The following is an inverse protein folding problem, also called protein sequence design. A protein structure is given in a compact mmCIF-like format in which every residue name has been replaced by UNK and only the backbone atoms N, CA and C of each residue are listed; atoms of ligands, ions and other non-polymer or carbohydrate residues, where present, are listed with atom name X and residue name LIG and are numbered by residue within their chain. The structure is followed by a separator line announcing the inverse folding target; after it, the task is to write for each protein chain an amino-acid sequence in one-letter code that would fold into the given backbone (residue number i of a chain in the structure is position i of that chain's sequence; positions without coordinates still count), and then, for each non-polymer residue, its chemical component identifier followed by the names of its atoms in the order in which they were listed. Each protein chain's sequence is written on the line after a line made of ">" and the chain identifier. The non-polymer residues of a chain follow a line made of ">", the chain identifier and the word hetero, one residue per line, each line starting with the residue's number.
data_IF_367422841175
#
_entry.id   IF_367422841175
#
_cell.length_a   1.000
_cell.length_b   1.000
_cell.length_c   1.000
_cell.angle_alpha   90.00
_cell.angle_beta   90.00
_cell.angle_gamma   90.00
#
_symmetry.space_group_name_H-M   'P 1'
#
loop_
_entity.id
_entity.type
_entity.pdbx_description
1 polymer ?
#
# COMPACT_ATOMS: atom_id res chain seq x y z
N UNK A 1 -44.51 -52.86 -0.02
CA UNK A 1 -45.74 -52.20 0.40
C UNK A 1 -44.93 -51.49 1.42
N UNK A 2 -43.85 -50.26 1.47
CA UNK A 2 -43.71 -49.87 3.15
C UNK A 2 -45.27 -49.27 3.38
N UNK A 3 -45.09 -49.27 4.80
CA UNK A 3 -46.58 -48.39 5.07
C UNK A 3 -46.30 -46.84 5.33
N UNK A 4 -47.46 -46.46 4.46
CA UNK A 4 -47.43 -44.76 4.49
C UNK A 4 -47.15 -44.14 6.37
N UNK A 5 -47.51 -45.12 7.04
CA UNK A 5 -47.37 -44.82 8.33
C UNK A 5 -45.72 -44.29 8.95
N UNK A 6 -44.92 -45.02 8.09
CA UNK A 6 -43.85 -45.10 9.11
C UNK A 6 -42.75 -43.74 8.78
N UNK A 7 -43.39 -42.60 7.54
CA UNK A 7 -42.90 -41.30 7.23
C UNK A 7 -42.97 -40.23 8.24
N UNK A 8 -44.03 -40.04 9.11
CA UNK A 8 -44.38 -38.95 9.81
C UNK A 8 -43.62 -39.52 10.76
N UNK A 9 -43.30 -40.90 11.34
CA UNK A 9 -42.94 -41.28 12.73
C UNK A 9 -41.22 -41.11 12.59
N UNK A 10 -40.56 -41.15 11.10
CA UNK A 10 -39.22 -40.91 11.25
C UNK A 10 -39.03 -39.36 10.88
N UNK A 11 -39.83 -38.85 10.61
CA UNK A 11 -39.60 -37.19 10.51
C UNK A 11 -39.55 -36.81 11.94
N UNK A 12 -40.57 -37.17 12.75
CA UNK A 12 -40.56 -36.65 14.17
C UNK A 12 -39.45 -37.28 15.47
N UNK A 13 -39.10 -38.17 14.70
CA UNK A 13 -37.58 -38.65 15.30
C UNK A 13 -36.31 -37.96 14.79
N UNK A 14 -35.81 -37.37 13.67
CA UNK A 14 -35.25 -37.03 13.14
C UNK A 14 -35.81 -35.61 13.85
N UNK A 15 -36.33 -34.97 13.89
CA UNK A 15 -36.56 -33.68 14.44
C UNK A 15 -36.28 -33.30 16.17
N UNK A 16 -36.69 -34.13 16.71
CA UNK A 16 -36.73 -34.63 17.93
C UNK A 16 -35.07 -35.21 18.05
N UNK A 17 -33.99 -35.54 17.34
CA UNK A 17 -32.77 -35.97 17.58
C UNK A 17 -32.13 -34.54 17.12
N UNK A 18 -32.36 -34.00 16.38
CA UNK A 18 -31.67 -32.67 16.04
C UNK A 18 -32.11 -31.73 16.72
N UNK A 19 -33.40 -31.53 17.91
CA UNK A 19 -33.87 -30.73 18.84
C UNK A 19 -32.81 -31.06 19.88
N UNK A 20 -32.71 -32.55 19.82
CA UNK A 20 -31.58 -32.81 21.10
C UNK A 20 -30.55 -32.77 21.02
N UNK A 21 -29.86 -32.58 19.85
CA UNK A 21 -28.49 -32.39 19.36
C UNK A 21 -28.07 -31.08 19.98
N UNK A 22 -29.06 -30.30 19.24
CA UNK A 22 -28.71 -28.48 19.34
C UNK A 22 -28.80 -28.44 20.82
N UNK A 23 -29.60 -29.13 21.55
CA UNK A 23 -29.94 -28.48 23.19
C UNK A 23 -28.82 -29.30 24.30
N UNK A 24 -27.94 -30.38 23.50
CA UNK A 24 -26.67 -30.75 24.03
C UNK A 24 -25.79 -30.18 23.85
N UNK A 25 -25.35 -29.58 22.59
CA UNK A 25 -24.17 -28.91 22.15
C UNK A 25 -24.64 -27.49 22.59
N UNK A 26 -25.38 -26.81 22.73
CA UNK A 26 -25.44 -25.31 23.41
C UNK A 26 -25.50 -25.79 24.67
N UNK A 27 -25.92 -26.45 24.87
CA UNK A 27 -25.60 -26.49 26.86
C UNK A 27 -24.85 -27.14 27.48
N UNK A 28 -23.37 -27.98 26.58
CA UNK A 28 -22.15 -28.86 26.65
C UNK A 28 -21.03 -27.29 26.45
N UNK A 29 -21.52 -26.82 25.45
CA UNK A 29 -19.99 -25.91 24.87
C UNK A 29 -19.96 -24.97 25.99
N UNK A 30 -19.02 -25.25 27.10
CA UNK A 30 -18.62 -24.12 27.70
C UNK A 30 -18.31 -22.75 26.78
N UNK A 31 -17.95 -23.22 25.38
CA UNK A 31 -16.70 -22.18 24.86
C UNK A 31 -17.98 -20.72 24.36
N UNK A 32 -18.98 -20.72 24.90
CA UNK A 32 -19.80 -19.91 24.76
C UNK A 32 -19.73 -19.01 25.77
N UNK A 33 -19.42 -19.48 26.65
CA UNK A 33 -19.92 -18.26 28.62
C UNK A 33 -18.45 -18.00 28.31
N UNK A 34 -17.22 -18.29 27.78
CA UNK A 34 -15.84 -17.69 28.20
C UNK A 34 -15.62 -16.85 26.70
N UNK A 35 -16.55 -16.52 25.49
CA UNK A 35 -16.62 -15.36 24.75
C UNK A 35 -16.33 -14.30 25.43
N UNK A 36 -16.08 -13.18 25.42
CA UNK A 36 -15.82 -11.66 25.92
C UNK A 36 -16.63 -11.54 25.21
N UNK A 37 -18.39 -10.83 25.49
CA UNK A 37 -18.95 -9.50 25.08
C UNK A 37 -18.38 -8.46 25.01
N UNK A 38 -17.52 -7.99 23.80
CA UNK A 38 -16.95 -7.18 23.16
C UNK A 38 -18.12 -5.98 22.58
N UNK A 39 -17.99 -4.82 23.42
CA UNK A 39 -19.11 -3.91 23.62
C UNK A 39 -17.80 -2.87 23.90
N UNK A 40 -17.20 -2.45 23.25
CA UNK A 40 -16.03 -1.29 23.57
C UNK A 40 -14.55 -1.04 23.38
N UNK A 41 -14.50 0.34 22.65
CA UNK A 41 -13.58 0.34 21.59
C UNK A 41 -12.14 -0.23 22.49
N UNK A 42 -11.21 -1.18 22.57
CA UNK A 42 -9.44 -1.08 22.52
C UNK A 42 -9.27 -1.18 24.04
N UNK A 43 -9.79 -1.01 25.21
CA UNK A 43 -9.08 -0.49 26.41
C UNK A 43 -9.63 -1.71 27.51
N UNK A 44 -8.47 -2.55 27.63
CA UNK A 44 -8.28 -3.78 28.65
C UNK A 44 -8.14 -3.00 30.29
N UNK A 45 -9.25 -2.78 31.18
CA UNK A 45 -9.87 -2.92 32.40
C UNK A 45 -8.75 -3.91 33.10
N UNK A 46 -7.37 -3.44 32.76
CA UNK A 46 -6.32 -4.38 34.05
C UNK A 46 -5.25 -3.76 34.20
N UNK A 47 -5.04 -2.85 34.60
CA UNK A 47 -3.67 -2.34 34.94
C UNK A 47 -3.41 -1.26 35.70
N UNK A 48 -4.30 -1.38 36.68
CA UNK A 48 -4.39 -0.13 38.15
C UNK A 48 -5.38 0.02 38.76
N UNK A 49 -5.36 -1.05 39.76
CA UNK A 49 -6.25 -1.36 40.87
C UNK A 49 -5.60 -2.00 42.19
N UNK A 50 -4.75 -1.41 43.07
CA UNK A 50 -4.31 -1.80 44.51
C UNK A 50 -5.12 -2.86 45.04
N UNK A 51 -4.29 -3.75 44.76
CA UNK A 51 -5.29 -5.14 46.01
C UNK A 51 -5.12 -4.68 47.52
N UNK A 52 -6.29 -4.64 48.01
CA UNK A 52 -6.73 -4.43 49.12
C UNK A 52 -8.26 -5.96 49.36
N UNK A 53 -8.70 -6.60 49.14
CA UNK A 53 -9.71 -7.52 49.22
C UNK A 53 -9.65 -8.82 49.95
N UNK A 54 -9.25 -9.10 50.93
CA UNK A 54 -9.77 -10.94 51.41
C UNK A 54 -10.68 -11.10 51.09
N UNK A 55 -10.77 -12.47 50.27
CA UNK A 55 -11.86 -13.02 49.81
C UNK A 55 -11.52 -14.27 48.86
N UNK A 56 -11.66 -15.72 49.61
CA UNK A 56 -11.26 -16.81 49.01
C UNK A 56 -12.38 -17.48 48.29
N UNK A 57 -11.97 -17.39 46.87
CA UNK A 57 -12.25 -17.90 45.67
C UNK A 57 -11.46 -18.03 44.66
N UNK A 58 -11.18 -19.07 44.19
CA UNK A 58 -10.27 -19.55 43.27
C UNK A 58 -10.76 -18.44 42.42
N UNK A 59 -10.38 -17.27 41.99
CA UNK A 59 -10.04 -16.42 40.82
C UNK A 59 -9.86 -16.91 39.48
N UNK A 60 -10.90 -17.13 38.90
CA UNK A 60 -10.61 -17.56 37.49
C UNK A 60 -9.68 -16.92 36.62
N UNK A 61 -8.17 -16.53 36.50
CA UNK A 61 -7.34 -16.16 36.19
C UNK A 61 -7.34 -16.48 34.57
N UNK A 62 -8.20 -15.37 33.91
CA UNK A 62 -8.25 -15.31 32.73
C UNK A 62 -7.62 -15.99 32.22
N UNK A 63 -7.41 -16.54 31.24
CA UNK A 63 -6.17 -17.26 30.58
C UNK A 63 -5.32 -16.31 30.19
N UNK A 64 -3.71 -16.43 29.70
CA UNK A 64 -2.85 -14.85 29.31
C UNK A 64 -3.26 -15.10 27.33
N UNK A 65 -4.34 -14.11 26.65
CA UNK A 65 -4.44 -14.48 25.58
C UNK A 65 -3.18 -13.29 25.16
N UNK A 66 -2.40 -13.01 25.30
CA UNK A 66 -0.89 -12.65 25.06
C UNK A 66 -0.39 -13.47 23.61
N UNK A 67 -0.73 -15.12 24.16
CA UNK A 67 -0.37 -15.97 23.34
C UNK A 67 -1.05 -15.82 22.02
N UNK A 68 -2.65 -15.97 22.37
CA UNK A 68 -3.36 -16.26 21.48
C UNK A 68 -3.38 -15.46 20.35
N UNK A 69 -2.96 -14.23 20.08
CA UNK A 69 -2.28 -14.00 18.60
C UNK A 69 -1.21 -13.86 18.43
N UNK A 70 -0.46 -14.91 17.89
CA UNK A 70 1.09 -15.16 17.09
C UNK A 70 1.29 -13.58 16.38
N UNK A 71 1.75 -12.34 16.48
CA UNK A 71 2.29 -12.03 15.46
C UNK A 71 2.99 -12.37 14.84
N UNK A 72 3.31 -11.46 13.68
CA UNK A 72 4.45 -12.38 12.41
C UNK A 72 5.20 -11.15 13.35
N UNK A 73 6.14 -11.84 13.38
CA UNK A 73 7.96 -11.36 13.58
C UNK A 73 8.54 -11.24 12.60
N UNK A 74 8.24 -9.92 12.11
CA UNK A 74 9.57 -9.21 11.15
C UNK A 74 10.47 -8.91 10.73
N UNK A 75 11.68 -10.13 10.48
CA UNK A 75 12.76 -10.20 10.27
C UNK A 75 13.49 -9.09 9.08
N UNK A 76 14.82 -8.60 9.41
CA UNK A 76 15.33 -8.69 7.99
C UNK A 76 15.29 -9.53 7.23
N UNK A 77 15.37 -9.51 6.23
CA UNK A 77 15.75 -10.83 4.91
C UNK A 77 17.17 -11.34 5.24
N UNK A 78 17.03 -12.68 5.46
CA UNK A 78 18.67 -13.59 5.30
C UNK A 78 19.76 -13.01 4.86
N UNK A 79 20.78 -13.85 5.57
CA UNK A 79 21.64 -13.55 4.46
C UNK A 79 21.86 -13.73 3.02
N UNK A 80 22.30 -13.42 1.99
CA UNK A 80 22.12 -13.41 0.53
C UNK A 80 24.05 -13.69 0.34
N UNK A 81 24.04 -14.34 -0.27
CA UNK A 81 25.50 -14.32 -1.01
C UNK A 81 25.44 -12.63 -2.36
N UNK A 82 27.24 -11.85 -1.83
CA UNK A 82 27.51 -10.98 -2.41
C UNK A 82 26.91 -11.19 -3.65
N UNK A 83 27.30 -12.14 -4.47
CA UNK A 83 26.90 -11.93 -6.04
C UNK A 83 25.57 -12.74 -6.28
N UNK A 84 24.64 -13.14 -5.78
CA UNK A 84 22.91 -13.30 -5.48
C UNK A 84 22.34 -12.59 -6.50
N UNK A 85 22.15 -13.50 -8.20
CA UNK A 85 21.05 -13.21 -8.87
C UNK A 85 19.59 -13.02 -8.41
N UNK A 86 18.76 -12.04 -7.66
CA UNK A 86 17.71 -11.56 -7.40
C UNK A 86 16.73 -12.31 -9.00
N UNK A 87 16.04 -13.57 -8.53
CA UNK A 87 14.81 -13.53 -9.46
C UNK A 87 13.73 -12.53 -8.98
N UNK A 88 13.15 -12.14 -9.93
CA UNK A 88 12.06 -10.76 -9.87
C UNK A 88 10.98 -10.96 -10.86
N UNK A 89 9.35 -11.28 -10.31
CA UNK A 89 8.57 -10.72 -11.37
C UNK A 89 8.12 -9.85 -10.83
N UNK A 90 7.41 -8.79 -11.73
CA UNK A 90 6.35 -7.48 -12.08
C UNK A 90 4.96 -8.91 -12.17
N UNK A 91 4.03 -8.31 -11.12
CA UNK A 91 2.71 -8.42 -11.06
C UNK A 91 2.36 -6.97 -11.23
N UNK A 92 1.15 -6.84 -12.55
CA UNK A 92 0.60 -5.93 -13.25
C UNK A 92 -1.07 -6.04 -13.02
N UNK A 93 -1.71 -5.00 -12.16
CA UNK A 93 -3.17 -5.26 -12.39
C UNK A 93 -3.34 -3.90 -13.58
N UNK A 94 -3.75 -4.35 -14.41
CA UNK A 94 -4.68 -3.61 -15.39
C UNK A 94 -6.05 -3.84 -16.02
N UNK A 95 -6.80 -3.02 -16.24
CA UNK A 95 -8.19 -3.32 -17.27
C UNK A 95 -7.46 -3.54 -18.35
N UNK A 96 -8.85 -4.01 -19.36
CA UNK A 96 -8.94 -4.19 -21.08
C UNK A 96 -8.42 -2.78 -21.60
N UNK A 97 -9.12 -1.91 -21.06
CA UNK A 97 -8.04 -0.29 -21.87
C UNK A 97 -7.15 -0.09 -21.36
N UNK A 98 -6.24 -0.44 -20.65
CA UNK A 98 -5.00 -0.02 -20.57
C UNK A 98 -4.13 -0.64 -21.26
N UNK A 99 -2.89 -0.09 -21.65
CA UNK A 99 -1.75 -0.01 -22.51
C UNK A 99 -0.58 -1.01 -21.48
N UNK A 100 -0.17 -2.02 -22.18
CA UNK A 100 1.17 -2.78 -21.19
C UNK A 100 2.44 -3.22 -22.05
N UNK A 101 2.14 -2.69 -23.82
CA UNK A 101 2.92 -3.11 -24.55
C UNK A 101 4.37 -2.58 -23.66
N UNK A 102 4.39 -1.04 -23.41
CA UNK A 102 5.65 -0.74 -22.95
C UNK A 102 7.05 -1.36 -22.13
N UNK A 103 6.22 -2.71 -21.82
CA UNK A 103 7.31 -3.18 -20.65
C UNK A 103 7.91 -4.45 -21.47
N UNK A 104 7.30 -5.16 -22.54
CA UNK A 104 7.76 -5.92 -23.56
C UNK A 104 9.07 -5.22 -24.36
N UNK A 105 8.82 -3.84 -24.35
CA UNK A 105 9.54 -3.24 -25.40
C UNK A 105 10.76 -2.46 -24.46
N UNK A 106 10.39 -2.14 -23.25
CA UNK A 106 11.64 -1.87 -23.01
C UNK A 106 12.61 -2.55 -21.33
N UNK A 107 11.68 -3.81 -21.08
CA UNK A 107 11.86 -4.81 -20.07
C UNK A 107 11.74 -6.27 -20.63
N UNK A 108 12.12 -6.60 -22.02
CA UNK A 108 11.72 -7.76 -22.72
C UNK A 108 12.14 -9.37 -22.13
N UNK A 109 13.34 -8.99 -20.96
CA UNK A 109 13.49 -10.32 -20.19
C UNK A 109 12.77 -10.22 -18.65
N UNK A 110 12.35 -9.07 -18.35
CA UNK A 110 11.55 -9.14 -17.03
C UNK A 110 10.18 -9.98 -16.91
N UNK A 111 10.16 -10.34 -16.28
CA UNK A 111 9.24 -12.06 -15.80
C UNK A 111 8.15 -11.26 -15.52
N UNK A 112 6.76 -11.50 -15.93
CA UNK A 112 5.68 -10.82 -15.69
C UNK A 112 4.81 -11.63 -15.62
N UNK A 113 3.61 -10.88 -14.63
CA UNK A 113 1.95 -11.83 -14.91
C UNK A 113 1.28 -10.62 -14.45
N UNK A 114 0.62 -10.17 -15.72
CA UNK A 114 -0.52 -9.42 -16.27
C UNK A 114 -1.43 -9.86 -16.03
N UNK A 115 -2.26 -9.21 -15.14
CA UNK A 115 -3.95 -9.91 -14.85
C UNK A 115 -4.64 -8.42 -15.56
N UNK A 116 -5.97 -9.08 -15.91
CA UNK A 116 -6.70 -8.27 -16.43
C UNK A 116 -8.16 -8.01 -15.60
N UNK A 117 -8.37 -7.31 -15.00
CA UNK A 117 -9.57 -7.16 -13.87
C UNK A 117 -10.78 -7.57 -14.32
N UNK A 118 -10.87 -6.79 -15.30
CA UNK A 118 -12.60 -6.50 -15.79
C UNK A 118 -12.45 -7.47 -17.07
N UNK A 119 -11.65 -8.58 -17.12
CA UNK A 119 -11.76 -9.57 -17.96
C UNK A 119 -11.76 -11.36 -17.56
N UNK A 120 -12.92 -11.96 -17.83
CA UNK A 120 -13.16 -12.99 -17.48
C UNK A 120 -12.36 -14.08 -18.17
N UNK A 121 -12.19 -14.04 -19.24
CA UNK A 121 -11.52 -14.54 -20.59
C UNK A 121 -9.92 -14.51 -20.51
N UNK A 122 -9.56 -13.74 -19.97
CA UNK A 122 -8.08 -13.38 -20.06
C UNK A 122 -7.28 -14.48 -19.65
N UNK A 123 -5.95 -14.61 -20.08
CA UNK A 123 -4.70 -16.18 -19.68
C UNK A 123 -5.27 -15.26 -17.94
N UNK A 124 -4.47 -14.61 -17.60
CA UNK A 124 -4.69 -14.00 -15.86
C UNK A 124 -5.46 -13.08 -15.35
N UNK A 125 -6.99 -13.58 -15.39
CA UNK A 125 -7.74 -12.43 -15.01
C UNK A 125 -8.21 -12.93 -12.66
N UNK A 126 -9.13 -12.00 -12.73
CA UNK A 126 -9.18 -11.83 -10.88
C UNK A 126 -10.71 -12.85 -10.90
N UNK A 127 -10.87 -13.83 -9.86
CA UNK A 127 -11.98 -14.01 -9.54
C UNK A 127 -13.24 -13.12 -9.40
N UNK A 128 -13.21 -11.68 -9.17
CA UNK A 128 -14.04 -11.11 -9.02
C UNK A 128 -13.32 -9.64 -9.38
N UNK A 129 -14.08 -8.63 -10.61
CA UNK A 129 -13.68 -7.38 -10.81
C UNK A 129 -14.21 -6.30 -8.94
N UNK A 130 -13.02 -6.55 -7.72
CA UNK A 130 -13.46 -6.18 -6.62
C UNK A 130 -12.49 -5.24 -5.81
N UNK A 131 -11.70 -4.42 -5.38
CA UNK A 131 -10.78 -3.82 -4.75
C UNK A 131 -9.56 -3.48 -5.66
N UNK A 132 -10.09 -2.96 -6.67
CA UNK A 132 -9.02 -2.67 -8.11
C UNK A 132 -7.59 -3.62 -7.78
N UNK A 133 -6.89 -3.38 -7.87
CA UNK A 133 -5.30 -3.99 -7.85
C UNK A 133 -5.62 -5.12 -6.56
N UNK A 134 -5.85 -5.12 -5.32
CA UNK A 134 -5.99 -6.04 -4.37
C UNK A 134 -6.60 -6.90 -4.49
N UNK A 135 -6.97 -7.29 -5.40
CA UNK A 135 -7.83 -8.42 -5.78
C UNK A 135 -6.60 -9.42 -6.67
N UNK A 136 -6.18 -8.27 -7.36
CA UNK A 136 -5.05 -9.17 -8.25
C UNK A 136 -3.93 -9.70 -7.44
N UNK A 137 -3.48 -8.32 -6.78
CA UNK A 137 -2.21 -8.58 -5.80
C UNK A 137 -2.39 -9.92 -4.83
N UNK A 138 -3.51 -9.90 -3.84
CA UNK A 138 -3.99 -11.62 -3.29
C UNK A 138 -4.18 -12.61 -3.63
N UNK A 139 -4.49 -12.37 -5.54
CA UNK A 139 -5.04 -13.63 -6.08
C UNK A 139 -3.30 -13.84 -6.32
N UNK A 140 -2.69 -13.82 -6.95
CA UNK A 140 -0.99 -13.82 -7.39
C UNK A 140 -0.38 -14.53 -6.12
N UNK A 141 -0.41 -13.87 -4.98
CA UNK A 141 0.43 -13.97 -3.63
C UNK A 141 -0.26 -15.66 -3.15
N UNK A 142 -1.93 -15.75 -3.38
CA UNK A 142 -2.62 -17.03 -3.15
C UNK A 142 -1.54 -18.23 -4.32
N UNK A 143 -1.80 -17.36 -5.51
CA UNK A 143 -1.61 -19.09 -6.40
C UNK A 143 -0.27 -19.22 -6.33
N UNK A 144 0.65 -18.43 -5.52
CA UNK A 144 2.20 -18.74 -6.34
C UNK A 144 2.79 -18.66 -4.64
N UNK A 145 2.42 -18.71 -3.29
CA UNK A 145 2.60 -18.50 -2.22
C UNK A 145 3.63 -19.76 -2.00
N UNK A 146 3.32 -21.16 -2.95
CA UNK A 146 4.95 -21.93 -2.40
C UNK A 146 6.13 -21.67 -3.53
N UNK A 147 5.84 -21.05 -4.42
CA UNK A 147 7.02 -21.29 -5.30
C UNK A 147 7.34 -19.37 -5.89
N UNK A 148 7.02 -18.43 -5.02
CA UNK A 148 7.75 -17.40 -4.96
C UNK A 148 8.74 -17.01 -5.68
N UNK A 149 9.09 -16.31 -6.31
CA UNK A 149 10.64 -15.54 -6.92
C UNK A 149 11.41 -15.27 -5.50
N UNK A 150 12.74 -13.96 -5.71
CA UNK A 150 13.13 -13.62 -4.35
C UNK A 150 12.55 -12.38 -4.26
N UNK A 151 11.98 -11.65 -5.43
CA UNK A 151 11.79 -10.37 -5.40
C UNK A 151 10.20 -10.28 -6.48
N UNK A 152 8.95 -10.23 -5.70
CA UNK A 152 7.49 -9.30 -6.19
C UNK A 152 7.46 -7.97 -6.25
N UNK A 153 7.21 -7.67 -7.74
CA UNK A 153 6.79 -6.37 -7.92
C UNK A 153 5.43 -5.74 -8.21
N UNK A 154 4.57 -5.56 -7.10
CA UNK A 154 3.12 -4.93 -7.56
C UNK A 154 3.06 -3.77 -7.96
N UNK A 155 2.41 -3.50 -9.72
CA UNK A 155 2.66 -2.17 -9.94
C UNK A 155 1.20 -1.92 -10.61
N UNK A 156 0.79 -0.56 -10.81
CA UNK A 156 -0.29 -0.02 -11.59
C UNK A 156 0.16 -0.34 -13.22
N UNK A 157 -0.72 -0.25 -13.99
CA UNK A 157 -0.48 -0.77 -15.71
C UNK A 157 0.51 0.55 -16.48
N UNK A 158 0.66 1.62 -15.92
CA UNK A 158 0.60 3.05 -16.15
C UNK A 158 2.63 3.51 -16.57
N UNK A 159 3.10 3.41 -17.70
CA UNK A 159 3.86 3.77 -17.61
C UNK A 159 4.67 5.21 -17.15
N UNK A 160 4.04 6.59 -17.68
CA UNK A 160 3.96 7.59 -17.24
C UNK A 160 2.99 8.05 -16.23
N UNK A 161 3.18 7.90 -14.99
CA UNK A 161 2.09 8.81 -14.36
C UNK A 161 2.59 9.65 -12.86
N UNK A 162 1.59 10.17 -12.27
CA UNK A 162 1.75 11.31 -11.20
C UNK A 162 2.15 10.48 -9.90
N UNK A 163 1.43 9.11 -9.92
CA UNK A 163 2.03 8.22 -8.97
C UNK A 163 3.47 7.53 -8.88
N UNK A 164 4.13 7.58 -9.55
CA UNK A 164 5.76 7.51 -9.71
C UNK A 164 6.66 8.50 -9.55
N UNK A 165 7.75 8.63 -9.23
CA UNK A 165 8.58 9.52 -8.17
C UNK A 165 8.98 10.74 -9.58
N UNK A 166 9.04 11.71 -9.21
CA UNK A 166 9.29 12.65 -10.42
C UNK A 166 11.06 12.85 -10.59
N UNK A 167 11.55 12.50 -9.54
CA UNK A 167 12.83 12.05 -9.72
C UNK A 167 13.23 11.03 -10.86
N UNK A 168 12.85 10.06 -10.54
CA UNK A 168 12.91 8.64 -11.75
C UNK A 168 11.94 9.52 -13.04
N UNK A 169 11.28 10.59 -13.37
CA UNK A 169 10.83 10.94 -14.63
C UNK A 169 9.14 10.76 -14.67
N UNK A 170 8.52 10.61 -13.05
CA UNK A 170 7.39 9.64 -13.33
C UNK A 170 7.46 8.54 -14.17
N UNK A 171 8.41 7.85 -14.41
CA UNK A 171 8.46 6.42 -15.34
C UNK A 171 8.48 5.28 -14.87
N UNK A 172 7.80 4.57 -14.83
CA UNK A 172 7.49 3.50 -14.30
C UNK A 172 8.79 2.07 -14.55
N UNK A 173 8.99 2.23 -15.98
CA UNK A 173 10.55 1.58 -16.15
C UNK A 173 11.63 1.98 -15.49
N UNK A 174 12.13 3.12 -15.28
CA UNK A 174 12.54 3.70 -13.95
C UNK A 174 12.27 2.96 -12.80
N UNK A 175 11.54 3.29 -12.17
CA UNK A 175 11.17 2.79 -10.92
C UNK A 175 11.44 0.96 -11.03
N UNK A 176 10.96 0.23 -12.00
CA UNK A 176 11.59 -0.94 -12.29
C UNK A 176 12.51 -1.29 -12.29
N UNK A 177 13.18 -0.72 -13.31
CA UNK A 177 15.16 -1.52 -14.01
C UNK A 177 16.43 -0.74 -12.90
N UNK A 178 15.75 0.56 -11.80
CA UNK A 178 16.61 1.04 -11.13
C UNK A 178 16.18 0.64 -9.69
N UNK A 179 15.43 -0.73 -9.17
CA UNK A 179 14.78 -0.95 -8.00
C UNK A 179 16.02 -2.11 -7.44
N UNK A 180 16.74 -1.76 -6.48
CA UNK A 180 17.65 -2.26 -5.39
C UNK A 180 16.86 -3.51 -4.77
N UNK A 181 17.09 -5.15 -5.99
CA UNK A 181 16.85 -5.92 -5.02
C UNK A 181 17.39 -6.16 -3.96
N UNK A 182 18.53 -6.21 -3.46
CA UNK A 182 19.06 -6.51 -1.95
C UNK A 182 18.52 -5.57 -1.16
N UNK A 183 17.98 -4.58 -1.50
CA UNK A 183 16.88 -3.57 -0.34
C UNK A 183 15.67 -4.08 -0.22
N UNK A 184 14.93 -4.77 -1.20
CA UNK A 184 13.31 -5.27 -1.48
C UNK A 184 13.90 -6.49 -0.24
N UNK A 185 15.20 -7.34 -0.59
CA UNK A 185 15.50 -8.95 -0.09
C UNK A 185 15.68 -8.24 2.03
N UNK A 186 16.12 -7.34 1.92
CA UNK A 186 17.18 -6.92 3.19
C UNK A 186 15.69 -6.19 4.45
N UNK A 187 14.68 -5.27 3.64
CA UNK A 187 13.77 -4.83 3.62
C UNK A 187 12.38 -5.50 4.37
N UNK A 188 12.31 -6.50 3.32
CA UNK A 188 11.02 -7.77 2.89
C UNK A 188 10.14 -6.93 2.49
N UNK A 189 9.54 -5.34 2.75
CA UNK A 189 8.72 -4.62 2.20
C UNK A 189 9.32 -3.37 1.48
N UNK A 190 9.02 -2.83 0.38
CA UNK A 190 9.02 -1.27 0.36
C UNK A 190 8.12 -0.46 -0.58
N UNK A 191 8.01 0.48 -0.31
CA UNK A 191 7.14 1.09 -1.10
C UNK A 191 7.80 1.48 -2.45
N UNK A 192 7.16 1.48 -3.86
CA UNK A 192 7.71 2.10 -4.75
C UNK A 192 7.72 3.84 -5.13
N UNK A 193 6.84 3.94 -3.96
CA UNK A 193 7.00 5.64 -4.00
C UNK A 193 8.02 5.92 -3.11
N UNK A 194 9.24 7.07 -3.14
CA UNK A 194 9.63 7.46 -1.98
C UNK A 194 9.29 8.99 -1.50
N UNK A 195 8.47 9.39 -2.22
CA UNK A 195 7.98 11.18 -2.41
C UNK A 195 7.25 10.92 -0.92
N UNK A 196 6.88 11.19 0.53
CA UNK A 196 5.78 11.32 1.47
C UNK A 196 4.76 11.62 0.79
N UNK A 197 4.38 12.74 0.20
CA UNK A 197 2.79 13.29 0.06
C UNK A 197 2.36 12.69 -1.72
N UNK A 198 1.49 12.34 -1.53
CA UNK A 198 0.25 12.12 -0.07
C UNK A 198 0.38 10.98 0.70
N UNK A 199 0.49 10.53 1.84
CA UNK A 199 0.62 9.54 2.59
C UNK A 199 1.32 9.64 4.02
N UNK A 200 2.31 10.41 3.98
CA UNK A 200 3.26 10.47 5.08
C UNK A 200 3.40 11.80 5.56
N UNK A 201 3.83 12.47 6.92
CA UNK A 201 3.72 10.99 7.74
C UNK A 201 2.62 11.07 8.69
N UNK A 202 1.68 11.44 8.08
CA UNK A 202 0.14 11.68 9.15
C UNK A 202 -0.72 11.82 8.37
N UNK A 203 -1.48 10.24 8.08
CA UNK A 203 -2.09 10.61 6.67
C UNK A 203 -4.07 10.05 6.87
N UNK A 204 -4.25 8.87 7.69
CA UNK A 204 -5.40 8.57 7.94
C UNK A 204 -5.07 8.33 9.28
N UNK A 205 -6.70 8.36 10.01
CA UNK A 205 -6.81 8.59 11.21
C UNK A 205 -7.93 7.65 11.39
N UNK A 206 -7.69 6.57 11.64
CA UNK A 206 -8.63 5.26 12.07
C UNK A 206 -10.21 5.53 13.36
N UNK A 207 -10.31 6.87 13.65
CA UNK A 207 -10.90 6.95 14.69
C UNK A 207 -12.17 8.27 13.93
N UNK A 208 -11.97 8.92 12.47
CA UNK A 208 -12.43 10.18 12.46
C UNK A 208 -14.19 9.77 11.47
N UNK A 209 -14.62 10.74 12.18
CA UNK A 209 -15.89 10.99 11.92
C UNK A 209 -16.58 11.56 10.86
N UNK A 210 -15.52 12.68 10.94
CA UNK A 210 -15.77 13.66 9.63
C UNK A 210 -15.88 13.64 8.44
N UNK A 211 -16.59 13.46 6.96
CA UNK A 211 -15.62 12.93 6.05
C UNK A 211 -15.27 14.29 5.54
N UNK A 212 -14.34 13.75 4.54
CA UNK A 212 -13.12 14.31 4.60
C UNK A 212 -13.06 13.81 2.71
N UNK A 213 -13.60 15.05 1.90
CA UNK A 213 -13.96 14.48 0.29
C UNK A 213 -12.91 14.09 -0.83
N UNK A 214 -11.33 14.52 -0.10
CA UNK A 214 -10.19 13.85 -0.21
C UNK A 214 -9.83 12.60 0.33
N UNK A 215 -10.12 11.90 1.14
CA UNK A 215 -10.23 10.90 2.01
C UNK A 215 -11.43 10.29 2.47
N UNK A 216 -12.24 10.04 1.57
CA UNK A 216 -13.95 9.13 1.22
C UNK A 216 -13.82 8.19 2.33
N UNK A 217 -12.86 7.06 2.59
CA UNK A 217 -12.30 6.16 3.02
C UNK A 217 -11.87 6.00 4.43
N UNK A 218 -11.12 7.18 4.76
CA UNK A 218 -10.79 7.44 6.54
C UNK A 218 -12.15 7.00 7.50
N UNK A 219 -13.27 7.30 7.38
CA UNK A 219 -14.07 7.30 8.39
C UNK A 219 -14.68 6.09 8.19
N UNK A 220 -14.38 5.12 7.35
CA UNK A 220 -14.64 3.28 7.19
C UNK A 220 -13.31 2.54 7.54
N UNK A 221 -12.16 3.00 7.93
CA UNK A 221 -11.42 2.67 8.10
C UNK A 221 -11.46 2.27 9.57
N UNK A 222 -11.55 2.67 10.75
CA UNK A 222 -12.41 1.87 12.05
C UNK A 222 -12.86 0.32 12.21
N UNK A 223 -13.69 0.73 11.25
CA UNK A 223 -14.89 -1.08 10.52
C UNK A 223 -14.30 -1.67 9.82
N UNK A 224 -13.47 -1.39 9.25
CA UNK A 224 -12.82 -2.33 8.10
C UNK A 224 -11.35 -3.06 8.70
N UNK A 225 -10.71 -2.05 9.53
CA UNK A 225 -9.52 -2.50 10.32
C UNK A 225 -10.38 -3.71 10.72
N UNK A 226 -11.33 -3.31 12.50
CA UNK A 226 -11.95 -4.64 13.06
C UNK A 226 -12.61 -6.01 12.30
N UNK A 227 -12.92 -5.70 10.61
CA UNK A 227 -12.68 -6.83 10.66
C UNK A 227 -11.67 -7.65 9.45
N UNK A 228 -10.51 -6.55 8.98
CA UNK A 228 -9.49 -7.16 8.96
C UNK A 228 -8.34 -7.62 9.54
N UNK A 229 -7.97 -7.21 10.65
CA UNK A 229 -6.93 -7.18 12.13
C UNK A 229 -8.21 -7.46 13.37
N UNK A 230 -8.99 -8.98 13.62
CA UNK A 230 -9.80 -8.28 14.74
C UNK A 230 -8.83 -8.31 15.60
N UNK A 231 -7.49 -8.70 16.08
CA UNK A 231 -7.21 -9.07 17.07
C UNK A 231 -6.10 -8.27 16.93
N UNK A 232 -5.93 -7.00 16.42
CA UNK A 232 -5.21 -5.54 16.35
C UNK A 232 -5.81 -4.60 16.82
N UNK A 233 -5.17 -3.86 17.81
CA UNK A 233 -6.26 -2.23 18.22
C UNK A 233 -6.47 -1.41 16.84
N UNK A 234 -7.38 -0.76 16.97
CA UNK A 234 -7.56 0.26 15.93
C UNK A 234 -6.52 1.26 16.11
N UNK A 235 -5.69 1.87 14.98
CA UNK A 235 -4.29 2.38 15.53
C UNK A 235 -4.82 3.94 14.80
N UNK A 236 -4.10 4.38 15.70
CA UNK A 236 -4.59 6.55 15.47
C UNK A 236 -4.44 6.64 14.07
N UNK A 237 -3.32 6.45 13.73
CA UNK A 237 -2.60 7.00 12.41
C UNK A 237 -2.09 5.86 11.58
N UNK A 238 -3.05 5.82 10.32
CA UNK A 238 -2.30 5.00 9.17
C UNK A 238 -1.11 5.82 8.45
N UNK A 239 0.39 5.80 7.96
CA UNK A 239 0.88 6.61 7.13
C UNK A 239 1.63 5.90 6.56
N UNK A 240 1.56 5.91 4.85
CA UNK A 240 2.97 5.33 4.13
C UNK A 240 2.65 5.96 2.86
N UNK A 241 4.09 6.32 1.77
CA UNK A 241 3.56 7.00 0.56
C UNK A 241 2.78 5.99 -0.06
N UNK A 242 1.86 6.96 -0.64
CA UNK A 242 0.79 6.45 -1.39
C UNK A 242 0.69 5.66 -2.27
N UNK A 243 -0.48 5.27 -3.32
CA UNK A 243 -0.48 4.57 -4.49
C UNK A 243 -0.54 3.24 -4.84
N UNK A 244 -0.60 2.35 -3.68
CA UNK A 244 -0.28 0.24 -3.45
C UNK A 244 0.95 0.04 -4.57
N UNK A 245 2.11 0.91 -4.89
CA UNK A 245 2.94 0.00 -5.39
C UNK A 245 4.15 0.12 -4.66
N UNK A 246 4.06 -1.45 -4.71
CA UNK A 246 5.41 -2.14 -3.27
C UNK A 246 5.51 -3.23 -4.07
N UNK A 247 7.22 -3.57 -3.34
CA UNK A 247 8.16 -4.48 -3.90
C UNK A 247 8.15 -5.66 -2.34
N UNK A 248 7.99 -6.65 -2.59
CA UNK A 248 8.37 -7.78 -1.79
C UNK A 248 9.12 -8.86 -1.79
N UNK A 249 9.90 -8.93 -0.70
CA UNK A 249 10.47 -10.43 -0.88
C UNK A 249 10.39 -11.81 -0.57
N UNK A 250 10.51 -12.94 -1.04
CA UNK A 250 9.74 -14.05 -0.72
C UNK A 250 9.40 -14.31 0.61
N UNK A 251 10.75 -13.97 1.73
CA UNK A 251 10.85 -14.46 2.95
C UNK A 251 9.68 -13.70 4.16
N UNK A 252 9.44 -11.95 3.34
CA UNK A 252 8.23 -11.09 3.81
C UNK A 252 6.85 -11.53 3.18
N UNK A 253 6.50 -12.40 2.21
CA UNK A 253 5.61 -12.34 1.80
C UNK A 253 4.76 -14.09 2.99
N UNK A 254 5.64 -14.91 3.08
CA UNK A 254 6.30 -16.27 3.90
C UNK A 254 6.18 -16.11 5.29
N UNK A 255 6.40 -15.15 5.81
CA UNK A 255 6.15 -14.77 7.32
C UNK A 255 4.71 -14.59 7.95
N UNK A 256 3.99 -14.50 6.78
CA UNK A 256 2.12 -14.72 6.72
C UNK A 256 1.59 -16.06 6.48
N UNK A 257 0.76 -16.68 7.07
CA UNK A 257 0.74 -18.21 6.88
C UNK A 257 -0.40 -17.70 5.60
N UNK A 258 0.13 -18.55 4.34
CA UNK A 258 -1.42 -18.42 3.27
C UNK A 258 -2.63 -18.34 3.52
N UNK A 259 -3.20 -18.91 4.27
CA UNK A 259 -5.11 -18.91 5.10
C UNK A 259 -4.73 -17.30 5.79
N UNK A 260 -3.81 -16.64 5.96
CA UNK A 260 -4.31 -15.08 6.46
C UNK A 260 -4.46 -14.20 4.78
N UNK A 261 -3.93 -14.65 3.79
CA UNK A 261 -3.67 -14.16 2.44
C UNK A 261 -5.60 -14.64 1.88
N UNK A 262 -5.75 -16.01 1.90
CA UNK A 262 -7.18 -16.40 1.87
C UNK A 262 -8.18 -15.34 2.51
N UNK A 263 -7.97 -14.95 3.96
CA UNK A 263 -9.02 -14.10 4.86
C UNK A 263 -9.32 -12.98 4.16
N UNK A 264 -7.77 -11.89 4.02
CA UNK A 264 -7.79 -10.64 2.96
C UNK A 264 -8.45 -11.00 2.08
N UNK A 265 -8.65 -12.04 0.86
CA UNK A 265 -9.30 -11.96 -0.32
C UNK A 265 -10.81 -12.26 -0.02
N UNK A 266 -11.19 -12.88 1.37
CA UNK A 266 -12.77 -13.14 1.23
C UNK A 266 -13.22 -11.98 1.94
N UNK A 267 -12.76 -10.84 2.60
CA UNK A 267 -13.09 -9.72 2.66
C UNK A 267 -13.64 -9.12 1.74
N UNK A 268 -12.90 -9.27 0.81
CA UNK A 268 -13.07 -8.27 -0.15
C UNK A 268 -14.26 -8.83 -0.66
N UNK A 269 -14.37 -10.14 -1.09
CA UNK A 269 -15.61 -10.57 -1.97
C UNK A 269 -16.75 -10.86 -0.60
N UNK A 270 -16.74 -10.53 0.17
CA UNK A 270 -17.83 -10.15 1.51
C UNK A 270 -18.32 -9.19 1.75
N UNK A 271 -16.92 -7.76 2.01
CA UNK A 271 -17.45 -6.51 2.37
C UNK A 271 -18.68 -5.82 1.10
N UNK A 272 -19.65 -5.25 1.85
CA UNK A 272 -20.53 -4.44 1.25
C UNK A 272 -19.79 -3.05 0.67
N UNK A 273 -18.85 -2.99 0.83
CA UNK A 273 -17.91 -1.40 0.55
C UNK A 273 -17.98 -1.45 -1.15
N UNK A 274 -18.26 -0.22 -1.76
CA UNK A 274 -17.77 0.15 -3.10
C UNK A 274 -16.25 -0.57 -3.71
N UNK A 275 -16.49 -0.98 -4.65
CA UNK A 275 -14.85 -0.94 -5.69
C UNK A 275 -14.27 -0.12 -4.80
N UNK A 276 -14.21 1.05 -5.07
CA UNK A 276 -13.42 2.28 -5.48
C UNK A 276 -12.63 2.19 -3.46
N UNK A 277 -13.72 1.97 -2.42
CA UNK A 277 -13.98 2.23 -1.23
C UNK A 277 -12.72 1.07 -0.86
N UNK A 278 -13.33 0.05 -0.92
CA UNK A 278 -12.71 -1.39 -0.61
C UNK A 278 -11.29 -1.16 -1.13
N UNK A 279 -10.81 -0.62 -2.50
CA UNK A 279 -9.42 -0.51 -3.02
C UNK A 279 -8.57 0.34 -1.79
N UNK A 280 -9.24 1.62 -1.60
CA UNK A 280 -8.58 2.73 -0.87
C UNK A 280 -8.56 1.94 0.44
N UNK A 281 -9.16 1.65 1.38
CA UNK A 281 -8.50 0.84 2.38
C UNK A 281 -7.53 -0.24 2.23
N UNK A 282 -7.69 -0.63 1.46
CA UNK A 282 -6.80 -1.39 1.32
C UNK A 282 -5.20 -0.58 1.13
N UNK A 283 -4.93 0.35 0.54
CA UNK A 283 -4.10 1.21 -0.05
C UNK A 283 -3.28 2.21 0.97
N UNK A 284 -3.91 1.47 2.33
CA UNK A 284 -3.63 2.60 3.73
C UNK A 284 -3.16 1.48 4.55
N UNK A 285 -3.22 -0.04 4.11
CA UNK A 285 -3.16 -1.03 5.20
C UNK A 285 -2.05 -1.81 4.85
N UNK A 286 -1.68 -1.91 3.68
CA UNK A 286 -0.19 -2.86 3.36
C UNK A 286 0.95 -2.54 3.83
N UNK A 287 1.20 -1.45 4.33
CA UNK A 287 2.71 -1.11 5.05
C UNK A 287 2.48 -2.29 6.35
N UNK A 288 0.89 -2.46 7.04
CA UNK A 288 0.54 -2.88 8.38
C UNK A 288 0.71 -4.45 7.72
N UNK A 289 -0.04 -4.59 7.04
CA UNK A 289 0.46 -6.02 6.49
C UNK A 289 1.72 -6.37 6.28
N UNK A 290 2.44 -5.59 5.94
CA UNK A 290 3.64 -6.38 5.45
C UNK A 290 4.72 -5.45 6.42
N UNK A 291 4.34 -5.19 7.50
CA UNK A 291 5.69 -4.43 8.18
C UNK A 291 5.77 -4.94 9.46
N UNK A 292 3.79 -4.70 10.33
CA UNK A 292 3.36 -4.50 11.57
C UNK A 292 3.42 -3.17 11.79
N UNK A 293 3.75 -1.96 11.42
CA UNK A 293 3.61 -1.08 11.72
C UNK A 293 2.85 -0.21 11.16
N UNK A 294 2.09 0.70 11.81
CA UNK A 294 1.00 1.86 11.13
C UNK A 294 1.40 2.82 10.46
N UNK A 295 2.37 3.15 10.93
CA UNK A 295 3.30 4.38 10.08
C UNK A 295 5.06 3.61 9.15
N UNK A 296 4.90 3.70 8.36
CA UNK A 296 6.13 3.52 7.49
C UNK A 296 6.26 4.74 6.63
N UNK A 297 6.87 5.10 6.65
CA UNK A 297 7.40 6.46 6.48
C UNK A 297 8.64 6.94 6.30
N UNK A 298 9.83 5.91 5.39
CA UNK A 298 11.10 6.22 5.40
C UNK A 298 11.84 7.12 5.00
N UNK A 299 12.68 8.16 5.76
CA UNK A 299 13.83 9.71 5.09
C UNK A 299 13.54 9.12 3.37
N UNK A 300 12.85 10.49 2.48
CA UNK A 300 12.83 10.24 1.51
C UNK A 300 14.35 10.14 0.92
N UNK A 301 15.31 10.69 0.69
CA UNK A 301 16.43 10.93 1.04
C UNK A 301 17.11 9.34 0.66
N UNK A 302 16.72 9.03 1.96
CA UNK A 302 17.32 7.17 2.06
C UNK A 302 16.67 6.46 1.19
N UNK A 303 15.75 6.62 0.93
CA UNK A 303 14.74 5.61 0.26
C UNK A 303 15.59 5.37 -1.46
N UNK A 304 15.31 7.06 -1.87
CA UNK A 304 15.65 7.03 -2.92
C UNK A 304 17.28 6.64 -3.17
N UNK A 305 18.01 6.66 -2.32
CA UNK A 305 19.57 6.60 -2.41
C UNK A 305 19.64 4.88 -2.79
N UNK A 306 19.23 4.16 -1.37
CA UNK A 306 19.40 2.91 -0.83
C UNK A 306 18.60 1.85 -1.87
N UNK A 307 17.14 2.65 -2.77
CA UNK A 307 16.08 1.87 -3.32
C UNK A 307 16.43 2.44 -4.80
N UNK A 308 16.96 3.49 -5.27
CA UNK A 308 17.00 3.96 -6.88
C UNK A 308 18.53 3.96 -6.72
N UNK A 309 19.49 4.56 -6.39
CA UNK A 309 20.57 4.90 -6.50
C UNK A 309 20.68 5.86 -6.77
N UNK A 310 19.88 7.43 -6.20
CA UNK A 310 19.83 8.73 -6.22
C UNK A 310 20.39 9.17 -4.75
N UNK A 311 21.29 9.69 -4.74
CA UNK A 311 22.03 9.99 -3.26
C UNK A 311 22.16 11.35 -3.37
N UNK A 312 21.62 12.23 -2.63
CA UNK A 312 21.42 13.26 -2.76
C UNK A 312 22.54 13.95 -1.64
N UNK A 313 23.50 13.12 -0.92
CA UNK A 313 24.38 13.21 -0.10
C UNK A 313 23.96 13.83 1.21
N UNK A 314 23.23 13.95 1.83
CA UNK A 314 22.37 13.86 2.73
C UNK A 314 21.03 14.02 2.52
N UNK A 315 20.23 14.66 4.14
CA UNK A 315 18.67 15.40 4.04
C UNK A 315 18.85 16.50 4.05
N UNK A 316 19.86 17.24 3.99
CA UNK A 316 19.91 18.70 3.38
C UNK A 316 20.24 19.23 2.51
N UNK A 317 20.92 18.38 1.78
CA UNK A 317 21.33 17.94 0.34
C UNK A 317 20.04 17.89 -0.32
N UNK A 318 19.05 17.00 -0.01
CA UNK A 318 17.61 16.46 -0.57
C UNK A 318 16.85 17.72 -0.50
N UNK A 319 17.12 18.07 0.88
CA UNK A 319 15.82 19.32 1.40
C UNK A 319 16.47 20.65 0.52
N UNK A 320 17.59 20.88 0.04
CA UNK A 320 18.06 22.09 -1.50
C UNK A 320 16.98 21.42 -2.56
N UNK A 321 17.54 20.25 -3.05
CA UNK A 321 17.15 19.86 -3.89
C UNK A 321 15.60 19.82 -4.11
N UNK A 322 14.84 19.49 -3.07
CA UNK A 322 13.24 19.63 -3.30
C UNK A 322 12.66 20.76 -3.22
N UNK A 323 13.29 21.92 -2.58
CA UNK A 323 12.71 23.28 -2.71
C UNK A 323 12.99 24.36 -3.90
N UNK A 324 13.82 23.88 -4.47
CA UNK A 324 14.39 23.76 -5.77
C UNK A 324 13.36 23.15 -6.86
N UNK A 325 13.13 22.40 -6.89
CA UNK A 325 12.39 21.46 -7.77
C UNK A 325 10.99 21.87 -7.59
N UNK A 326 10.69 22.11 -6.39
CA UNK A 326 9.08 22.72 -5.73
C UNK A 326 8.98 24.08 -6.49
N UNK A 327 9.91 24.93 -6.30
CA UNK A 327 9.93 26.24 -7.25
C UNK A 327 9.57 26.21 -8.17
N UNK A 328 10.50 25.42 -9.37
CA UNK A 328 10.66 25.12 -10.76
C UNK A 328 9.08 24.72 -11.03
N UNK A 329 8.73 23.48 -10.62
CA UNK A 329 7.09 22.70 -10.83
C UNK A 329 5.96 24.29 -10.52
N UNK A 330 6.33 24.48 -9.18
CA UNK A 330 5.07 25.42 -9.08
C UNK A 330 5.35 26.90 -10.21
N UNK A 331 6.16 27.16 -10.57
CA UNK A 331 6.83 28.61 -11.68
C UNK A 331 5.91 27.96 -12.92
N UNK A 332 6.27 26.35 -13.25
CA UNK A 332 5.78 25.92 -14.88
C UNK A 332 3.95 25.97 -14.61
N UNK A 333 3.58 25.27 -13.59
CA UNK A 333 1.93 25.20 -13.01
C UNK A 333 1.50 26.55 -13.54
N UNK A 334 2.07 27.53 -12.45
CA UNK A 334 1.51 28.95 -12.89
C UNK A 334 1.73 29.53 -14.34
N UNK A 335 2.65 29.50 -15.01
CA UNK A 335 2.72 29.90 -16.38
C UNK A 335 1.84 28.92 -17.44
N UNK A 336 1.25 27.51 -17.28
CA UNK A 336 0.56 26.78 -17.33
C UNK A 336 -1.27 27.73 -17.14
N UNK A 337 -1.22 28.00 -16.35
CA UNK A 337 -2.55 28.46 -15.57
C UNK A 337 -3.13 29.75 -16.42
N UNK A 338 -1.63 30.58 -16.77
CA UNK A 338 -1.89 32.03 -17.05
C UNK A 338 -1.54 31.72 -18.56
N UNK A 339 -1.34 31.10 -19.41
CA UNK A 339 -1.58 30.67 -20.45
C UNK A 339 -2.77 30.18 -21.02
N UNK A 340 -3.79 29.15 -20.03
CA UNK A 340 -5.03 28.97 -19.99
C UNK A 340 -6.34 30.06 -19.95
N UNK A 341 -5.75 31.03 -18.87
CA UNK A 341 -6.32 31.91 -18.63
C UNK A 341 -6.41 32.96 -19.84
N UNK A 342 -5.56 33.32 -20.22
CA UNK A 342 -4.87 34.14 -22.07
C UNK A 342 -5.55 33.66 -22.82
N UNK A 343 -5.81 32.43 -23.04
CA UNK A 343 -6.03 31.50 -24.12
C UNK A 343 -7.94 31.77 -24.23
N UNK A 344 -8.82 31.60 -22.77
CA UNK A 344 -10.07 31.68 -22.15
C UNK A 344 -10.23 33.44 -22.38
N UNK A 345 -9.72 34.33 -22.21
CA UNK A 345 -9.87 35.70 -22.60
C UNK A 345 -9.81 35.86 -24.29
N UNK A 346 -9.35 35.35 -24.66
CA UNK A 346 -8.79 35.41 -25.99
C UNK A 346 -9.89 34.94 -27.38
N UNK A 347 -10.76 33.95 -26.60
CA UNK A 347 -11.52 33.38 -27.12
C UNK A 347 -13.26 34.33 -27.04
N UNK A 348 -13.11 34.18 -25.66
CA UNK A 348 -14.71 35.14 -25.05
C UNK A 348 -14.36 36.64 -25.97
N UNK A 349 -13.20 37.50 -26.04
CA UNK A 349 -12.83 38.83 -26.79
C UNK A 349 -13.43 38.27 -28.51
N UNK A 350 -13.12 36.76 -28.80
CA UNK A 350 -13.09 36.43 -30.38
C UNK A 350 -15.05 36.50 -30.56
N UNK A 351 -15.58 36.22 -29.39
CA UNK A 351 -16.68 35.93 -29.63
C UNK A 351 -17.74 36.87 -29.59
N UNK A 352 -17.58 38.26 -28.75
CA UNK A 352 -17.58 39.39 -28.84
C UNK A 352 -19.59 39.48 -28.01
N UNK A 353 -19.66 38.53 -27.34
CA UNK A 353 -20.73 38.44 -26.19
C UNK A 353 -20.73 38.78 -24.99
N UNK A 354 -19.54 39.70 -24.26
CA UNK A 354 -19.15 40.24 -23.61
C UNK A 354 -18.92 39.47 -22.53
N UNK A 355 -18.34 37.79 -22.66
CA UNK A 355 -18.38 36.68 -21.65
C UNK A 355 -16.74 37.31 -20.89
N UNK A 356 -16.12 38.16 -21.86
CA UNK A 356 -14.39 38.36 -21.50
C UNK A 356 -14.71 39.04 -19.73
N UNK A 357 -15.95 40.10 -19.51
CA UNK A 357 -15.87 40.55 -18.24
C UNK A 357 -16.05 39.59 -17.30
N UNK A 358 -16.29 38.04 -17.40
CA UNK A 358 -16.60 37.43 -16.12
C UNK A 358 -15.57 36.43 -16.15
N UNK A 359 -14.31 36.59 -16.83
CA UNK A 359 -13.14 35.76 -16.68
C UNK A 359 -11.99 37.07 -15.55
N UNK A 360 -11.07 36.14 -15.05
CA UNK A 360 -9.78 36.55 -14.81
C UNK A 360 -8.99 37.00 -15.77
N UNK A 361 -8.81 37.92 -16.05
CA UNK A 361 -7.52 38.71 -16.94
C UNK A 361 -6.18 38.76 -16.08
N UNK A 362 -5.64 37.85 -16.63
CA UNK A 362 -4.12 37.67 -15.98
C UNK A 362 -3.33 38.10 -16.33
N UNK A 363 -2.14 38.71 -15.48
CA UNK A 363 -1.30 39.90 -15.07
C UNK A 363 -0.39 40.14 -16.89
N UNK A 364 -0.05 41.50 -17.44
CA UNK A 364 0.80 40.98 -18.61
C UNK A 364 1.96 41.19 -17.99
N UNK A 365 3.01 40.60 -18.60
CA UNK A 365 4.36 40.15 -18.26
C UNK A 365 4.81 39.29 -17.62
N UNK A 366 4.16 38.67 -16.43
CA UNK A 366 4.26 37.61 -15.66
C UNK A 366 4.31 36.21 -16.37
N UNK A 367 4.21 36.00 -17.47
CA UNK A 367 4.76 35.23 -18.34
C UNK A 367 6.06 35.04 -18.96
N UNK A 368 6.37 36.43 -19.23
CA UNK A 368 7.76 36.12 -19.00
C UNK A 368 8.99 36.20 -17.82
N UNK A 369 8.27 36.93 -16.82
CA UNK A 369 9.33 36.15 -15.45
C UNK A 369 8.81 34.70 -14.97
N UNK A 370 8.08 34.25 -15.67
CA UNK A 370 8.10 32.56 -15.27
C UNK A 370 8.81 31.83 -16.07
N UNK A 371 8.68 32.29 -17.26
CA UNK A 371 9.77 31.74 -18.34
C UNK A 371 11.19 31.77 -17.65
N UNK A 372 11.28 32.93 -17.37
CA UNK A 372 13.06 33.42 -17.03
C UNK A 372 13.25 32.52 -15.67
N UNK A 373 12.12 32.14 -14.98
CA UNK A 373 12.60 31.52 -13.65
C UNK A 373 12.62 30.27 -14.04
N UNK A 374 12.00 29.60 -15.03
CA UNK A 374 11.85 28.00 -15.48
C UNK A 374 13.25 27.69 -15.92
N UNK A 375 13.40 28.75 -16.79
CA UNK A 375 14.73 29.01 -17.41
C UNK A 375 16.02 29.01 -16.69
N UNK A 376 16.29 29.53 -15.58
CA UNK A 376 17.04 29.77 -14.49
C UNK A 376 16.92 28.03 -13.55
N UNK A 377 16.07 27.56 -13.49
CA UNK A 377 15.71 26.74 -11.99
C UNK A 377 15.69 25.11 -12.33
N UNK A 378 15.56 25.52 -14.32
CA UNK A 378 15.69 23.93 -14.81
C UNK A 378 16.58 23.21 -14.85
N UNK A 379 17.80 23.63 -15.63
CA UNK A 379 19.58 23.32 -15.37
C UNK A 379 19.87 23.07 -13.72
N UNK A 380 19.41 23.85 -12.85
CA UNK A 380 19.69 23.42 -11.85
C UNK A 380 19.77 22.17 -11.37
N UNK A 381 17.98 21.78 -11.28
CA UNK A 381 17.29 20.69 -11.04
C UNK A 381 17.74 19.45 -11.69
N UNK A 382 17.82 19.39 -13.14
CA UNK A 382 18.94 18.68 -13.84
C UNK A 382 20.19 18.25 -13.26
N UNK A 383 20.54 19.13 -12.95
CA UNK A 383 22.43 18.68 -12.33
C UNK A 383 22.10 18.28 -11.01
N UNK A 384 21.22 18.53 -10.44
CA UNK A 384 21.02 17.95 -9.12
C UNK A 384 20.67 16.51 -8.67
N UNK A 385 19.64 16.46 -9.69
CA UNK A 385 19.48 15.20 -10.24
C UNK A 385 20.38 14.38 -10.71
N UNK A 386 21.02 14.73 -11.41
CA UNK A 386 22.25 14.04 -12.00
C UNK A 386 23.48 13.62 -10.98
N UNK A 387 23.57 14.35 -10.49
CA UNK A 387 24.64 14.83 -9.61
C UNK A 387 24.19 13.31 -8.74
N UNK A 388 23.09 13.24 -8.41
CA UNK A 388 22.79 12.19 -6.67
C UNK A 388 22.93 11.06 -7.67
N UNK A 389 22.34 10.70 -9.32
CA UNK A 389 22.28 9.62 -9.60
C UNK A 389 23.98 8.96 -9.39
N UNK A 390 25.04 9.84 -10.19
CA UNK A 390 26.11 9.56 -10.01
C UNK A 390 26.71 9.09 -8.78
N UNK A 391 26.53 9.64 -7.71
CA UNK A 391 26.93 9.11 -6.35
C UNK A 391 26.48 7.72 -6.29
N UNK A 392 25.10 7.44 -6.35
CA UNK A 392 24.22 6.50 -6.22
C UNK A 392 24.63 5.09 -6.71
N UNK A 393 25.84 5.62 -7.96
CA UNK A 393 26.39 4.26 -8.41
C UNK A 393 27.65 3.21 -7.54
N UNK A 394 28.04 4.35 -6.48
CA UNK A 394 29.03 3.73 -5.90
C UNK A 394 28.17 2.99 -4.59
N UNK A 395 28.04 1.74 -3.84
CA UNK A 395 27.20 1.05 -2.88
C UNK A 395 27.63 1.15 -1.62
N UNK A 396 28.74 1.78 -1.66
CA UNK A 396 29.08 2.61 -0.30
C UNK A 396 28.82 3.68 -0.24
N UNK A 397 28.63 4.69 -0.80
CA UNK A 397 27.63 5.82 -0.40
C UNK A 397 25.92 5.51 -0.06
N UNK A 398 26.01 4.90 -1.05
CA UNK A 398 23.94 3.85 -0.73
C UNK A 398 24.16 3.84 1.03
N UNK A 399 25.29 2.66 1.16
CA UNK A 399 24.98 2.11 2.45
C UNK A 399 25.57 3.48 3.41
N UNK A 400 25.99 4.31 3.69
CA UNK A 400 26.37 5.33 4.03
C UNK A 400 25.26 6.23 4.34
N UNK A 401 24.51 6.70 3.29
CA UNK A 401 22.94 7.30 3.59
C UNK A 401 22.12 6.69 4.44
N UNK A 402 22.13 5.26 4.21
CA UNK A 402 21.18 4.61 4.76
C UNK A 402 21.40 3.99 5.94
N UNK A 403 22.83 4.56 7.12
CA UNK A 403 22.92 4.42 7.92
C UNK A 403 23.57 2.77 8.07
N UNK A 404 23.79 1.69 7.42
CA UNK A 404 24.02 0.76 7.15
C UNK A 404 25.78 0.85 6.62
N UNK A 405 26.36 -0.51 7.63
CA UNK A 405 27.63 -0.96 7.62
C UNK A 405 27.71 -1.53 5.60
N UNK A 406 29.08 -0.83 5.30
CA UNK A 406 29.49 -1.60 3.72
C UNK A 406 29.97 -3.15 3.96
N UNK A 407 30.32 -3.89 3.05
CA UNK A 407 30.26 -5.14 3.27
C UNK A 407 30.84 -5.21 1.84
N UNK A 408 32.32 -5.56 1.28
CA UNK A 408 32.51 -5.66 0.67
C UNK A 408 31.95 -7.12 -0.51
N UNK A 409 31.73 -6.72 -1.55
CA UNK A 409 30.59 -7.62 -2.70
C UNK A 409 28.86 -7.24 -2.58
N UNK A 410 28.87 -6.73 -1.05
CA UNK A 410 27.37 -6.69 -0.65
C UNK A 410 26.89 -5.75 -1.76
N UNK A 411 25.36 -5.57 -1.85
CA UNK A 411 24.55 -4.65 -2.63
C UNK A 411 25.42 -4.19 -4.29
N UNK A 412 25.91 -5.32 -4.53
CA UNK A 412 26.54 -4.94 -5.97
C UNK A 412 25.76 -4.00 -7.20
N UNK A 413 24.51 -4.40 -6.92
CA UNK A 413 23.91 -4.46 -7.98
C UNK A 413 22.18 -3.77 -8.29
N UNK A 414 21.55 -2.98 -9.07
CA UNK A 414 20.49 -2.80 -9.23
C UNK A 414 19.49 -3.38 -10.29
#
# INVERSE_FOLDING_TARGET
>A
MIRRNAIPFLALVAILFVLAFYYSDIHKSEAWRGLPQHVGFGDHVSSSHDAQGKGGGAADVDPDYANWNPKPVFKPGSPMPANHNYTSVLVIAKTKKENVDWIREQMPEQQTAIYVADDPTAPLHTPKNKGHEVMVYLSWIIDNYDNLPDVTIFMHAHQLSWHNDEPLGNDAHLLITRLSRPRVWRQGFVNMRCTWNPGCPDWMHPGETERDPDKPEEVLLAKSWSELFPLDPVPHVLAQPCCAQFALSRERIQAKPYAQYVWYRDWLFSTRLPDHLSGRIWEYVWQFVFTGQNVYCPKEHVCFCDQYGMCFGGESEYENYTALRDALGGSTAELRDWEDKRKKVEEARKKGDGSENLLEVPEEGKDEELRREIDRLAPMVDRLRHEAEVRGRDPRLRALESGREWVEGGDNGF
#
